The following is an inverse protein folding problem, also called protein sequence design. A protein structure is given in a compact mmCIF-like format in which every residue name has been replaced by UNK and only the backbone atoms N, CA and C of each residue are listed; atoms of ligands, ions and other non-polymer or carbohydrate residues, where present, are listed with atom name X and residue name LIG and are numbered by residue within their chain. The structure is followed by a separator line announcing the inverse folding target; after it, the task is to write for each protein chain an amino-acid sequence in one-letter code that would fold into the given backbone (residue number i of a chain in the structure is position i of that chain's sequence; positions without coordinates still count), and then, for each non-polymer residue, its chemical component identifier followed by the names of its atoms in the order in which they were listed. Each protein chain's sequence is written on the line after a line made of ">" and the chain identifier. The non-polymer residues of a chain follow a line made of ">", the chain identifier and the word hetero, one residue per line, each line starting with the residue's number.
data_IF_070486289273
#
_entry.id   IF_070486289273
#
_cell.length_a   1.000
_cell.length_b   1.000
_cell.length_c   1.000
_cell.angle_alpha   90.00
_cell.angle_beta   90.00
_cell.angle_gamma   90.00
#
_symmetry.space_group_name_H-M   'P 1'
#
loop_
_entity.id
_entity.type
_entity.pdbx_description
1 polymer ?
#
# COMPACT_ATOMS: atom_id res chain seq x y z
N UNK A 1 2.26 -63.49 22.32
CA UNK A 1 2.75 -62.64 22.47
C UNK A 1 1.18 -61.09 21.74
N UNK A 2 0.43 -60.67 22.17
CA UNK A 2 -0.40 -59.95 21.72
C UNK A 2 -0.33 -58.90 22.79
N UNK A 3 0.30 -57.52 21.79
CA UNK A 3 0.08 -56.19 22.57
C UNK A 3 -1.04 -56.04 23.05
N UNK A 4 -1.54 -55.20 24.00
CA UNK A 4 -2.72 -55.27 24.71
C UNK A 4 -3.29 -53.37 23.69
N UNK A 5 -4.23 -53.24 23.35
CA UNK A 5 -4.86 -52.69 22.59
C UNK A 5 -4.90 -51.18 23.20
N UNK A 6 -4.14 -50.04 23.36
CA UNK A 6 -3.65 -49.36 24.24
C UNK A 6 -5.37 -47.92 23.90
N UNK A 7 -6.15 -48.04 24.70
CA UNK A 7 -7.06 -47.49 24.85
C UNK A 7 -7.34 -46.09 24.35
N UNK A 8 -7.49 -45.90 23.34
CA UNK A 8 -7.13 -44.61 22.32
C UNK A 8 -8.97 -44.12 23.01
N UNK A 9 -8.21 -42.58 23.87
CA UNK A 9 -9.47 -41.83 24.08
C UNK A 9 -8.91 -40.72 23.45
N UNK A 10 -10.18 -40.05 22.73
CA UNK A 10 -9.97 -38.93 21.89
C UNK A 10 -9.79 -38.12 22.96
N UNK A 11 -9.04 -36.91 21.80
CA UNK A 11 -8.95 -35.49 22.79
C UNK A 11 -9.61 -35.02 22.87
N UNK A 12 -9.81 -33.80 24.17
CA UNK A 12 -10.50 -33.51 24.71
C UNK A 12 -11.20 -32.31 23.68
N UNK A 13 -12.22 -32.22 23.59
CA UNK A 13 -12.57 -31.00 22.06
C UNK A 13 -12.34 -29.44 22.51
N UNK A 14 -12.02 -28.93 22.10
CA UNK A 14 -11.70 -27.48 22.36
C UNK A 14 -13.06 -26.91 23.08
N UNK A 15 -12.69 -25.86 23.82
CA UNK A 15 -14.30 -25.30 24.65
C UNK A 15 -14.90 -24.47 23.38
N UNK A 16 -16.03 -24.65 23.48
CA UNK A 16 -16.73 -23.76 22.15
C UNK A 16 -16.44 -22.22 22.67
N UNK A 17 -16.89 -21.02 22.00
CA UNK A 17 -16.22 -19.93 21.87
C UNK A 17 -17.82 -19.46 22.51
N UNK A 18 -17.75 -18.38 23.76
CA UNK A 18 -19.06 -17.78 24.01
C UNK A 18 -19.68 -16.76 23.15
N UNK A 19 -21.47 -17.08 23.14
CA UNK A 19 -21.68 -15.52 22.39
C UNK A 19 -20.78 -13.99 22.51
N UNK A 20 -20.35 -13.86 23.74
CA UNK A 20 -19.34 -13.00 23.49
C UNK A 20 -18.39 -12.70 22.84
N UNK A 21 -17.36 -14.28 22.70
CA UNK A 21 -16.55 -14.15 21.67
C UNK A 21 -16.29 -13.89 20.83
N UNK A 22 -17.85 -14.55 19.98
CA UNK A 22 -18.14 -14.44 18.91
C UNK A 22 -18.79 -13.03 18.32
N UNK A 23 -19.36 -12.54 19.28
CA UNK A 23 -19.11 -10.72 19.21
C UNK A 23 -18.15 -9.76 19.23
N UNK A 24 -17.27 -10.01 19.96
CA UNK A 24 -15.90 -9.56 19.87
C UNK A 24 -14.96 -9.66 18.54
N UNK A 25 -15.10 -11.14 18.19
CA UNK A 25 -14.41 -11.12 16.63
C UNK A 25 -15.19 -10.98 15.41
N UNK A 26 -16.38 -10.56 15.45
CA UNK A 26 -17.12 -9.90 14.41
C UNK A 26 -17.04 -8.53 14.31
N UNK A 27 -16.91 -7.87 15.28
CA UNK A 27 -16.43 -6.50 15.79
C UNK A 27 -14.82 -5.87 14.95
N UNK A 28 -13.86 -7.29 15.68
CA UNK A 28 -12.70 -7.06 15.18
C UNK A 28 -12.58 -7.38 13.89
N UNK A 29 -13.25 -8.06 12.90
CA UNK A 29 -13.34 -8.55 11.57
C UNK A 29 -13.64 -7.22 10.61
N UNK A 30 -14.96 -6.74 11.50
CA UNK A 30 -15.50 -5.78 10.58
C UNK A 30 -14.45 -4.47 10.71
N UNK A 31 -13.72 -3.98 11.92
CA UNK A 31 -12.84 -3.06 11.79
C UNK A 31 -11.96 -3.42 10.98
N UNK A 32 -11.27 -4.25 11.24
CA UNK A 32 -10.06 -4.73 9.59
C UNK A 32 -10.57 -5.14 8.50
N UNK A 33 -12.01 -5.38 8.35
CA UNK A 33 -12.23 -4.66 7.02
C UNK A 33 -12.42 -3.46 6.51
N UNK A 34 -12.91 -2.54 7.31
CA UNK A 34 -13.08 -1.44 7.31
C UNK A 34 -11.15 -0.49 7.09
N UNK A 35 -10.23 -0.66 7.89
CA UNK A 35 -8.60 -0.70 7.92
C UNK A 35 -8.73 -1.15 6.11
N UNK A 36 -8.66 -2.09 5.91
CA UNK A 36 -7.99 -2.61 4.34
C UNK A 36 -8.72 -1.70 3.08
N UNK A 37 -9.96 -1.35 3.47
CA UNK A 37 -10.92 0.22 2.67
C UNK A 37 -10.08 1.11 2.55
N UNK A 38 -9.97 1.21 4.07
CA UNK A 38 -9.46 3.09 4.07
C UNK A 38 -7.76 3.17 3.79
N UNK A 39 -7.16 2.25 3.67
CA UNK A 39 -5.50 1.58 3.07
C UNK A 39 -5.66 2.27 1.94
N UNK A 40 -6.45 1.08 1.03
CA UNK A 40 -7.11 1.30 0.12
C UNK A 40 -7.55 2.26 -1.04
N UNK A 41 -8.48 2.96 -0.34
CA UNK A 41 -8.61 4.21 -1.19
C UNK A 41 -7.17 5.19 -0.94
N UNK A 42 -7.03 5.46 0.30
CA UNK A 42 -5.47 6.14 0.53
C UNK A 42 -4.81 6.14 -0.12
N UNK A 43 -4.31 5.00 -0.78
CA UNK A 43 -3.66 4.33 -1.90
C UNK A 43 -3.54 4.67 -3.29
N UNK A 44 -4.95 4.42 -3.51
CA UNK A 44 -5.27 4.77 -4.79
C UNK A 44 -5.34 6.44 -4.88
N UNK A 45 -5.21 6.68 -4.17
CA UNK A 45 -5.12 8.63 -4.02
C UNK A 45 -4.25 9.22 -4.21
N UNK A 46 -2.75 8.38 -3.34
CA UNK A 46 -1.64 9.10 -3.69
C UNK A 46 -0.70 8.33 -4.82
N UNK A 47 -1.21 7.51 -5.32
CA UNK A 47 -0.38 6.49 -6.40
C UNK A 47 -1.41 6.56 -7.35
N UNK A 48 -1.40 7.52 -8.60
CA UNK A 48 -2.20 7.80 -9.84
C UNK A 48 -2.99 6.80 -10.21
N UNK A 49 -3.24 5.57 -10.08
CA UNK A 49 -4.05 4.32 -10.22
C UNK A 49 -5.59 4.81 -10.32
N UNK A 50 -5.53 6.36 -9.78
CA UNK A 50 -6.44 7.28 -10.47
C UNK A 50 -6.20 8.20 -11.54
N UNK A 51 -6.21 7.32 -12.82
CA UNK A 51 -6.00 7.67 -14.24
C UNK A 51 -7.48 8.86 -14.56
N UNK A 52 -7.18 9.90 -14.93
CA UNK A 52 -8.32 10.71 -15.42
C UNK A 52 -9.22 9.77 -16.60
N UNK A 53 -10.70 9.53 -16.38
CA UNK A 53 -11.15 9.57 -17.34
C UNK A 53 -11.95 10.69 -18.30
N UNK A 54 -11.02 10.31 -19.38
CA UNK A 54 -11.48 11.25 -20.93
C UNK A 54 -12.10 12.32 -20.57
N UNK A 55 -12.42 13.70 -21.04
CA UNK A 55 -13.49 14.24 -19.94
C UNK A 55 -14.70 14.35 -20.95
N UNK A 56 -15.64 14.41 -19.89
CA UNK A 56 -17.13 14.65 -20.51
C UNK A 56 -17.79 15.29 -18.57
N UNK A 57 -16.90 16.38 -18.87
CA UNK A 57 -17.59 17.58 -18.27
C UNK A 57 -17.08 17.22 -16.61
N UNK A 58 -17.07 16.34 -15.65
CA UNK A 58 -17.30 16.00 -14.89
C UNK A 58 -16.60 14.64 -13.79
N UNK A 59 -15.76 13.93 -14.25
CA UNK A 59 -15.21 12.95 -14.31
C UNK A 59 -14.86 12.68 -12.74
N UNK A 60 -15.09 12.39 -11.92
CA UNK A 60 -14.73 11.82 -10.45
C UNK A 60 -14.08 10.69 -10.36
N UNK A 61 -12.73 10.99 -10.01
CA UNK A 61 -11.95 10.33 -9.43
C UNK A 61 -12.17 9.13 -8.28
N UNK A 62 -12.79 8.02 -9.13
CA UNK A 62 -13.01 6.77 -8.36
C UNK A 62 -12.18 6.11 -7.82
N UNK A 63 -11.48 5.68 -6.93
CA UNK A 63 -10.57 4.60 -6.51
C UNK A 63 -11.15 3.19 -7.74
N UNK A 64 -10.34 2.23 -7.80
CA UNK A 64 -10.80 1.06 -8.27
C UNK A 64 -11.54 0.33 -7.13
N UNK A 65 -12.48 -0.25 -7.66
CA UNK A 65 -14.01 -1.02 -6.30
C UNK A 65 -13.04 -2.21 -5.45
N UNK A 66 -13.02 -1.96 -4.38
CA UNK A 66 -12.75 -2.98 -3.71
C UNK A 66 -14.14 -3.72 -3.48
N UNK A 67 -13.58 -5.12 -3.48
CA UNK A 67 -15.20 -6.15 -3.75
C UNK A 67 -15.15 -7.23 -2.32
N UNK A 68 -14.87 -8.21 -2.34
CA UNK A 68 -14.64 -9.17 -1.37
C UNK A 68 -13.56 -9.32 -0.42
N UNK A 69 -13.27 -8.95 0.86
CA UNK A 69 -12.45 -9.48 1.73
C UNK A 69 -12.50 -10.54 2.29
N UNK A 70 -11.28 -11.56 2.32
CA UNK A 70 -11.09 -12.68 3.31
C UNK A 70 -9.82 -12.22 4.42
N UNK A 71 -9.69 -11.85 5.68
CA UNK A 71 -9.17 -12.14 6.40
C UNK A 71 -8.79 -13.52 6.85
N UNK A 72 -7.49 -13.27 7.04
CA UNK A 72 -6.61 -14.76 7.55
C UNK A 72 -5.45 -14.79 6.73
N UNK A 73 -4.65 -15.91 7.11
CA UNK A 73 -3.31 -15.91 6.80
C UNK A 73 -3.56 -16.98 5.29
N UNK A 74 -3.07 -16.20 3.83
CA UNK A 74 -3.04 -15.00 3.74
C UNK A 74 -4.48 -13.77 3.71
N UNK A 75 -4.30 -12.86 3.93
CA UNK A 75 -5.20 -11.65 3.73
C UNK A 75 -5.68 -11.14 2.75
N UNK A 76 -6.80 -11.66 2.03
CA UNK A 76 -7.35 -11.69 0.54
C UNK A 76 -8.18 -10.72 0.46
N UNK A 77 -8.01 -9.63 -1.19
CA UNK A 77 -9.27 -9.31 -1.75
C UNK A 77 -9.59 -8.79 -3.09
N UNK A 78 -10.79 -8.53 -3.49
CA UNK A 78 -10.45 -8.42 -5.14
C UNK A 78 -11.08 -6.90 -5.27
N UNK A 79 -10.13 -6.64 -6.50
CA UNK A 79 -10.38 -5.40 -6.82
C UNK A 79 -10.79 -5.00 -8.15
N UNK A 80 -11.99 -4.09 -8.70
CA UNK A 80 -12.52 -4.23 -10.27
C UNK A 80 -11.49 -3.27 -10.28
N UNK A 81 -10.92 -3.66 -11.37
CA UNK A 81 -10.44 -2.70 -12.39
C UNK A 81 -11.38 -1.24 -12.99
N UNK A 82 -10.57 -0.21 -13.39
CA UNK A 82 -11.05 0.30 -14.32
C UNK A 82 -11.18 0.19 -14.95
N UNK A 83 -12.50 1.01 -16.11
CA UNK A 83 -12.21 0.58 -17.53
C UNK A 83 -10.76 1.18 -18.49
N UNK A 84 -10.29 0.54 -19.40
CA UNK A 84 -8.81 0.50 -19.96
C UNK A 84 -7.73 0.24 -18.86
N UNK A 85 -7.74 0.19 -17.14
CA UNK A 85 -6.64 -0.02 -16.43
C UNK A 85 -6.43 -1.72 -16.82
N UNK A 86 -5.25 -2.34 -16.57
CA UNK A 86 -4.57 -3.17 -16.68
C UNK A 86 -3.96 -3.85 -15.61
N UNK A 87 -3.81 -5.35 -15.56
CA UNK A 87 -3.03 -6.01 -14.34
C UNK A 87 -2.03 -5.58 -14.14
N UNK A 88 -0.95 -5.03 -15.15
CA UNK A 88 0.01 -4.27 -15.23
C UNK A 88 0.18 -3.44 -14.32
N UNK A 89 -0.98 -2.27 -14.44
CA UNK A 89 -0.81 -1.36 -13.50
C UNK A 89 -0.74 -1.58 -12.33
N UNK A 90 -1.26 -2.74 -12.19
CA UNK A 90 -1.50 -2.74 -10.23
C UNK A 90 0.09 -3.70 -9.75
N UNK A 91 0.29 -4.70 -11.31
CA UNK A 91 1.85 -4.76 -10.44
C UNK A 91 2.82 -3.84 -10.62
N UNK A 92 2.82 -3.08 -11.16
CA UNK A 92 3.43 -1.99 -11.99
C UNK A 92 3.78 -0.92 -10.37
N UNK A 93 2.66 -0.92 -9.42
CA UNK A 93 2.95 -0.24 -7.85
C UNK A 93 2.72 -1.28 -6.90
N UNK A 94 3.00 -2.46 -6.92
CA UNK A 94 3.47 -4.09 -5.85
C UNK A 94 3.66 -3.49 -5.12
N UNK A 95 5.13 -2.86 -5.23
CA UNK A 95 5.93 -2.76 -3.93
C UNK A 95 5.29 -1.57 -3.38
N UNK A 96 4.67 -0.81 -3.62
CA UNK A 96 4.01 0.29 -2.65
C UNK A 96 2.95 0.11 -2.25
N UNK A 97 2.30 -0.65 -2.65
CA UNK A 97 0.89 -1.59 -2.17
C UNK A 97 1.01 -2.31 -1.16
N UNK A 98 2.57 -2.95 -1.29
CA UNK A 98 3.19 -3.93 0.05
C UNK A 98 3.49 -3.21 0.83
N UNK A 99 4.20 -1.92 0.91
CA UNK A 99 4.68 -1.30 2.20
C UNK A 99 3.27 -0.83 2.39
N UNK A 100 2.45 0.25 1.68
CA UNK A 100 0.92 0.55 2.20
C UNK A 100 0.52 -0.44 3.18
N UNK A 101 0.26 -1.57 3.25
CA UNK A 101 -0.17 -2.61 3.88
C UNK A 101 0.66 -3.24 4.62
N UNK A 102 2.00 -2.93 4.88
CA UNK A 102 2.94 -3.42 6.14
C UNK A 102 3.26 -4.60 5.83
N UNK A 103 3.51 -5.54 4.70
CA UNK A 103 3.44 -6.82 4.09
C UNK A 103 4.81 -6.88 3.03
N UNK A 104 5.30 -8.09 3.36
CA UNK A 104 6.56 -8.57 2.01
C UNK A 104 6.18 -8.48 0.95
N UNK A 105 5.33 -8.37 0.52
CA UNK A 105 4.81 -8.67 -0.92
C UNK A 105 3.56 -8.46 -1.05
N UNK A 106 2.91 -8.65 -2.58
CA UNK A 106 1.40 -9.02 -3.10
C UNK A 106 1.37 -9.28 -3.99
N UNK A 107 0.87 -10.47 -4.03
CA UNK A 107 0.58 -11.32 -5.35
C UNK A 107 -1.16 -10.42 -6.18
N UNK A 108 -0.93 -10.77 -7.59
CA UNK A 108 -1.78 -10.07 -8.12
C UNK A 108 -2.28 -11.26 -8.60
N UNK A 109 -3.56 -11.74 -9.21
CA UNK A 109 -3.93 -12.40 -9.55
C UNK A 109 -5.11 -12.30 -10.62
N UNK A 110 -5.47 -12.12 -12.23
CA UNK A 110 -6.54 -12.30 -13.25
C UNK A 110 -7.68 -12.93 -12.69
N UNK A 111 -8.74 -12.94 -11.82
CA UNK A 111 -9.97 -13.59 -11.60
C UNK A 111 -10.98 -14.03 -13.28
N UNK A 112 -11.37 -12.67 -13.53
CA UNK A 112 -12.43 -13.00 -14.36
C UNK A 112 -12.76 -11.62 -14.55
N UNK A 113 -13.26 -11.59 -16.00
CA UNK A 113 -13.98 -9.85 -16.90
C UNK A 113 -12.38 -8.44 -15.88
N UNK A 114 -13.34 -7.79 -15.14
CA UNK A 114 -12.45 -6.72 -14.63
C UNK A 114 -11.70 -6.67 -13.47
N UNK A 115 -11.83 -8.19 -12.50
CA UNK A 115 -11.29 -8.60 -11.18
C UNK A 115 -10.22 -9.27 -11.13
N UNK A 116 -9.59 -8.52 -10.54
CA UNK A 116 -8.26 -9.13 -9.77
C UNK A 116 -8.33 -9.49 -8.27
N UNK A 117 -7.72 -10.51 -8.07
CA UNK A 117 -7.56 -11.07 -6.72
C UNK A 117 -5.98 -10.30 -5.95
N UNK A 118 -5.80 -9.84 -5.29
CA UNK A 118 -4.74 -9.36 -4.57
C UNK A 118 -4.79 -10.13 -3.12
N UNK A 119 -3.47 -11.00 -2.86
CA UNK A 119 -3.22 -11.50 -1.40
C UNK A 119 -1.64 -10.74 -1.33
N UNK A 120 -1.94 -9.91 0.18
CA UNK A 120 -0.95 -10.02 1.07
C UNK A 120 -0.04 -10.91 1.72
N UNK A 121 1.33 -10.91 1.13
CA UNK A 121 2.14 -11.86 1.55
C UNK A 121 2.70 -11.42 2.54
N UNK A 122 2.95 -12.28 3.66
CA UNK A 122 3.92 -11.72 4.48
C UNK A 122 5.05 -12.96 4.72
N UNK A 123 5.92 -12.91 4.77
CA UNK A 123 7.07 -14.19 4.48
C UNK A 123 7.45 -13.98 5.95
N UNK A 124 7.34 -15.33 6.26
CA UNK A 124 8.14 -15.84 7.22
C UNK A 124 9.67 -15.74 7.52
N UNK A 125 10.14 -14.91 8.78
CA UNK A 125 11.62 -15.52 9.18
C UNK A 125 12.52 -16.43 8.20
N UNK A 126 12.00 -18.10 7.80
CA UNK A 126 12.79 -19.00 7.44
C UNK A 126 12.08 -18.92 5.84
N UNK A 127 11.54 -18.23 5.02
CA UNK A 127 11.52 -17.96 3.45
C UNK A 127 12.87 -17.62 2.84
N UNK A 128 12.53 -18.61 2.00
CA UNK A 128 13.54 -17.95 1.04
C UNK A 128 13.80 -17.43 0.01
N UNK A 129 12.72 -16.63 -0.26
CA UNK A 129 12.17 -15.12 -0.94
C UNK A 129 12.71 -13.99 0.00
N UNK A 130 12.57 -14.14 1.53
CA UNK A 130 13.06 -12.89 2.35
C UNK A 130 14.47 -13.01 2.40
N UNK A 131 15.00 -12.92 1.14
CA UNK A 131 16.69 -12.17 1.07
C UNK A 131 16.50 -10.87 1.21
N UNK A 132 16.48 -10.65 2.38
CA UNK A 132 17.01 -9.63 3.06
C UNK A 132 18.42 -9.20 2.62
N UNK A 133 18.66 -9.06 2.00
CA UNK A 133 20.40 -8.82 1.06
C UNK A 133 20.57 -7.74 2.56
N UNK A 134 21.60 -7.74 3.72
CA UNK A 134 21.77 -6.97 4.20
C UNK A 134 21.95 -5.67 3.70
N UNK A 135 21.29 -4.65 3.37
CA UNK A 135 21.33 -3.37 2.97
C UNK A 135 22.96 -2.75 4.22
N UNK A 136 24.20 -3.41 3.16
CA UNK A 136 25.63 -2.62 3.61
C UNK A 136 25.18 -1.02 3.34
N UNK A 137 25.26 -1.09 5.00
CA UNK A 137 25.09 0.67 5.08
C UNK A 137 25.96 1.63 4.29
N UNK A 138 25.75 2.57 3.04
CA UNK A 138 26.49 3.08 2.04
C UNK A 138 27.75 3.29 2.24
N UNK A 139 28.68 2.41 2.35
CA UNK A 139 29.92 2.44 3.00
C UNK A 139 30.52 3.75 2.35
N UNK A 140 30.49 4.44 3.92
CA UNK A 140 30.71 6.20 3.43
C UNK A 140 32.59 5.93 3.53
N UNK A 141 32.39 6.12 1.64
CA UNK A 141 34.05 6.56 1.19
C UNK A 141 33.71 7.76 1.27
N UNK A 142 34.36 8.31 2.50
CA UNK A 142 34.52 9.52 3.22
C UNK A 142 35.92 10.00 2.50
N UNK A 143 36.01 11.33 1.56
CA UNK A 143 37.04 11.39 0.96
C UNK A 143 38.58 11.45 1.63
N UNK A 144 39.04 11.15 0.64
CA UNK A 144 40.59 10.87 1.58
C UNK A 144 41.01 12.55 2.32
N UNK A 145 41.56 12.39 3.28
CA UNK A 145 42.08 13.88 3.69
C UNK A 145 43.29 14.59 3.44
N UNK A 146 43.45 14.75 1.80
CA UNK A 146 44.83 14.99 1.25
C UNK A 146 44.64 15.57 0.00
N UNK A 147 43.81 16.47 -0.12
CA UNK A 147 43.63 17.94 -1.09
C UNK A 147 43.35 19.06 -0.57
N UNK A 148 44.28 19.98 0.62
CA UNK A 148 43.82 21.26 0.46
C UNK A 148 44.52 21.75 -0.85
N UNK A 149 43.47 22.50 -1.30
CA UNK A 149 43.84 23.56 -2.64
C UNK A 149 42.86 24.29 -3.04
N UNK A 150 42.67 25.37 -2.60
CA UNK A 150 42.28 26.80 -3.09
C UNK A 150 41.41 26.64 -4.02
N UNK A 151 40.41 26.84 -4.34
CA UNK A 151 39.72 28.25 -5.71
C UNK A 151 38.27 28.64 -5.06
N UNK A 152 38.02 30.11 -4.28
CA UNK A 152 37.25 30.30 -4.33
C UNK A 152 36.12 30.82 -5.74
N UNK A 153 35.04 30.94 -4.70
CA UNK A 153 33.95 31.13 -6.13
C UNK A 153 32.55 31.82 -5.42
N UNK A 154 33.06 33.02 -5.16
CA UNK A 154 32.13 34.00 -4.83
C UNK A 154 30.42 33.41 -4.92
N UNK A 155 29.94 33.72 -3.90
CA UNK A 155 28.29 33.90 -3.98
C UNK A 155 27.75 34.95 -4.14
N UNK A 156 27.12 35.69 -5.34
CA UNK A 156 26.47 36.96 -5.13
C UNK A 156 24.76 36.85 -4.69
N UNK A 157 25.06 37.70 -3.14
CA UNK A 157 23.99 38.42 -2.41
C UNK A 157 22.70 38.69 -3.09
N UNK A 158 21.81 38.05 -3.71
CA UNK A 158 20.61 38.37 -4.29
C UNK A 158 19.67 39.19 -3.32
N UNK A 159 19.50 40.38 -4.05
CA UNK A 159 18.96 41.68 -3.30
C UNK A 159 17.34 41.32 -3.85
N UNK A 160 16.71 41.54 -2.34
CA UNK A 160 15.28 42.37 -2.68
C UNK A 160 15.08 42.97 -4.13
N UNK A 161 13.56 41.99 -4.71
CA UNK A 161 13.32 43.64 -5.45
C UNK A 161 11.65 43.85 -5.14
N UNK A 162 11.25 44.57 -4.16
CA UNK A 162 9.78 44.95 -3.84
C UNK A 162 9.64 45.16 -5.34
N UNK A 163 7.77 45.07 -5.78
CA UNK A 163 7.15 45.00 -7.07
C UNK A 163 5.90 46.09 -6.11
N UNK A 164 5.59 47.05 -5.71
CA UNK A 164 4.65 47.26 -5.78
C UNK A 164 4.33 47.80 -7.13
N UNK A 165 2.66 48.16 -7.52
CA UNK A 165 1.96 48.45 -8.71
C UNK A 165 0.70 47.48 -8.76
N UNK A 166 -0.14 47.70 -9.26
CA UNK A 166 -0.69 49.10 -9.64
C UNK A 166 -2.35 49.22 -9.63
N UNK A 167 -3.35 49.97 -8.77
CA UNK A 167 -4.49 50.87 -9.22
C UNK A 167 -5.06 50.19 -10.55
N UNK A 168 -6.19 49.53 -10.88
CA UNK A 168 -6.59 49.65 -12.41
C UNK A 168 -8.21 49.92 -11.84
N UNK A 169 -8.38 51.30 -11.60
CA UNK A 169 -9.57 51.59 -11.92
C UNK A 169 -10.33 51.66 -13.64
N UNK A 170 -11.32 51.11 -13.25
CA UNK A 170 -12.46 51.13 -14.59
C UNK A 170 -13.51 51.22 -14.66
N UNK A 171 -14.40 52.27 -14.98
CA UNK A 171 -15.60 52.62 -14.86
C UNK A 171 -16.29 52.38 -15.77
N UNK A 172 -17.70 52.11 -15.39
CA UNK A 172 -19.03 52.48 -16.24
C UNK A 172 -19.09 52.41 -17.51
N UNK A 173 -20.32 51.73 -17.82
CA UNK A 173 -21.63 51.94 -18.95
C UNK A 173 -21.99 50.43 -18.67
N UNK A 174 -23.69 51.50 -18.88
CA UNK A 174 -23.86 52.15 -20.27
C UNK A 174 -24.75 53.69 -19.96
#
# INVERSE_FOLDING_TARGET
>A
MREPFGRWAPAPLPPVPSSRDLREYRLEETALKHQIRWIWNEFCSGVELTHRIVPTGYGTREPPRLGNITLGPPTRFNVELRPGQLVQDLLAVGDRLAAAYLVDDVDVWPLAERWVKIELVEYGIDDPRNHTTPIDPPRRSGPRRDEVRTSGRHWPRRERRERRGTTGDQQVGP
#
